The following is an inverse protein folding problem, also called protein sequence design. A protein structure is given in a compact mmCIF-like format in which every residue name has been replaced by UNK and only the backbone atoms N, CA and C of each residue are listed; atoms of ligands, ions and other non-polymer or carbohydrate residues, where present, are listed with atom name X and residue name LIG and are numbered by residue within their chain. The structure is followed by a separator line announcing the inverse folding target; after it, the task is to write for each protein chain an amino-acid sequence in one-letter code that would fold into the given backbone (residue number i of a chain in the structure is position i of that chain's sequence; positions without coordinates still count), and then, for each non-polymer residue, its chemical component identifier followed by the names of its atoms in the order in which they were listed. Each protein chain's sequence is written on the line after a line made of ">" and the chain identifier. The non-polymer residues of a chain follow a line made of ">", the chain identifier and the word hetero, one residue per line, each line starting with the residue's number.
data_IF_495221800790
#
_entry.id   IF_495221800790
#
_cell.length_a   1.000
_cell.length_b   1.000
_cell.length_c   1.000
_cell.angle_alpha   90.00
_cell.angle_beta   90.00
_cell.angle_gamma   90.00
#
_symmetry.space_group_name_H-M   'P 1'
#
loop_
_entity.id
_entity.type
_entity.pdbx_description
1 polymer ?
#
# COMPACT_ATOMS: atom_id res chain seq x y z
N UNK A 1 26.62 66.48 4.54
CA UNK A 1 27.32 65.27 3.86
C UNK A 1 26.25 64.28 5.03
N UNK A 2 25.63 63.30 4.60
CA UNK A 2 24.91 62.46 4.83
C UNK A 2 24.69 61.28 4.53
N UNK A 3 25.69 60.35 5.56
CA UNK A 3 25.71 58.79 5.09
C UNK A 3 24.97 57.92 5.14
N UNK A 4 23.74 57.77 4.17
CA UNK A 4 23.20 56.90 4.77
C UNK A 4 23.41 55.12 4.37
N UNK A 5 23.14 54.80 5.87
CA UNK A 5 23.76 52.92 5.98
C UNK A 5 22.31 52.40 5.36
N UNK A 6 22.99 51.72 4.34
CA UNK A 6 22.34 50.79 3.33
C UNK A 6 22.04 49.26 4.50
N UNK A 7 20.96 48.77 5.06
CA UNK A 7 21.07 47.67 5.80
C UNK A 7 20.44 46.37 4.93
N UNK A 8 21.47 45.55 4.55
CA UNK A 8 20.99 44.68 3.75
C UNK A 8 20.54 43.41 4.44
N UNK A 9 19.21 42.84 4.31
CA UNK A 9 18.67 42.20 4.50
C UNK A 9 18.99 40.97 3.87
N UNK A 10 19.44 39.74 4.16
CA UNK A 10 19.76 38.59 3.91
C UNK A 10 18.41 37.46 4.07
N UNK A 11 17.79 37.58 3.29
CA UNK A 11 16.37 36.81 3.63
C UNK A 11 16.90 35.07 3.09
N UNK A 12 17.44 34.25 4.45
CA UNK A 12 17.75 33.13 4.44
C UNK A 12 16.60 32.11 3.97
N UNK A 13 16.32 31.61 2.70
CA UNK A 13 15.19 30.90 2.16
C UNK A 13 15.62 29.66 3.13
N UNK A 14 14.71 28.98 3.80
CA UNK A 14 14.69 27.71 4.29
C UNK A 14 14.22 26.84 3.24
N UNK A 15 15.14 26.28 2.67
CA UNK A 15 14.89 25.21 1.45
C UNK A 15 14.68 24.13 2.25
N UNK A 16 13.36 23.74 3.30
CA UNK A 16 12.70 22.54 3.32
C UNK A 16 12.52 21.79 1.97
N UNK A 17 13.56 20.59 2.15
CA UNK A 17 13.10 19.48 1.24
C UNK A 17 11.69 19.08 1.18
N UNK A 18 10.68 19.65 -0.10
CA UNK A 18 9.46 18.18 -0.30
C UNK A 18 9.81 17.52 -0.17
N UNK A 19 9.60 16.16 1.12
CA UNK A 19 10.04 15.24 1.20
C UNK A 19 9.82 14.62 0.19
N UNK A 20 10.73 13.46 -0.61
CA UNK A 20 10.44 12.38 -1.58
C UNK A 20 9.51 11.36 -1.14
N UNK A 21 8.11 11.28 -0.59
CA UNK A 21 7.68 10.20 -0.36
C UNK A 21 8.19 8.91 -1.44
N UNK A 22 8.69 8.12 -0.62
CA UNK A 22 9.11 6.71 -1.56
C UNK A 22 7.68 6.45 -1.85
N UNK A 23 8.10 5.61 -3.45
CA UNK A 23 7.04 5.14 -3.92
C UNK A 23 7.68 3.93 -4.81
N UNK A 24 6.49 2.76 -4.74
CA UNK A 24 7.37 1.73 -5.65
C UNK A 24 7.60 1.88 -6.77
N UNK A 25 8.25 0.86 -7.53
CA UNK A 25 8.49 1.30 -8.64
C UNK A 25 8.76 -0.18 -9.44
N UNK A 26 7.89 -0.49 -10.29
CA UNK A 26 8.12 -1.96 -10.87
C UNK A 26 8.26 -3.12 -9.62
N UNK A 27 6.91 -3.06 -8.41
CA UNK A 27 6.58 -3.78 -7.45
C UNK A 27 7.77 -3.49 -5.95
N UNK A 28 8.68 -2.77 -6.25
CA UNK A 28 9.60 -2.76 -5.45
C UNK A 28 9.72 -1.71 -4.50
N UNK A 29 9.55 -1.04 -3.53
CA UNK A 29 9.80 0.06 -2.54
C UNK A 29 10.85 -0.07 -1.51
N UNK A 30 11.40 0.72 -0.69
CA UNK A 30 12.69 0.46 0.00
C UNK A 30 12.04 1.32 1.51
N UNK A 31 11.87 0.76 2.30
CA UNK A 31 12.00 1.25 3.85
C UNK A 31 13.18 1.64 4.50
N UNK A 32 13.50 3.17 5.27
CA UNK A 32 14.63 3.14 5.96
C UNK A 32 14.30 3.56 7.18
N UNK A 33 12.99 3.23 7.48
CA UNK A 33 12.55 3.80 9.68
C UNK A 33 11.61 4.57 9.44
N UNK A 34 11.24 4.97 8.33
CA UNK A 34 10.06 6.21 8.21
C UNK A 34 9.00 5.99 9.65
N UNK A 35 8.70 7.32 10.27
CA UNK A 35 7.49 7.11 11.00
C UNK A 35 6.63 6.60 10.23
N UNK A 36 5.96 7.64 9.10
CA UNK A 36 4.63 7.00 8.40
C UNK A 36 5.33 6.50 6.82
N UNK A 37 4.85 5.86 6.02
CA UNK A 37 5.28 5.48 4.78
C UNK A 37 3.59 5.03 4.26
N UNK A 38 3.34 5.46 3.35
CA UNK A 38 2.45 4.91 2.28
C UNK A 38 2.83 3.89 1.42
N UNK A 39 2.43 2.71 1.48
CA UNK A 39 2.77 1.75 0.67
C UNK A 39 2.29 1.59 -0.77
N UNK A 40 2.34 2.80 -1.67
CA UNK A 40 1.70 3.24 -2.72
C UNK A 40 2.91 3.49 -3.85
N UNK A 41 2.56 3.71 -5.17
CA UNK A 41 3.31 3.38 -6.51
C UNK A 41 2.93 2.09 -7.03
N UNK A 42 3.75 1.76 -8.17
CA UNK A 42 3.37 0.71 -9.02
C UNK A 42 3.54 -0.82 -8.27
N UNK A 43 2.93 -1.85 -8.01
CA UNK A 43 2.49 -3.00 -7.83
C UNK A 43 2.48 -3.76 -8.84
N UNK A 44 3.01 -5.00 -8.70
CA UNK A 44 2.87 -6.34 -9.33
C UNK A 44 1.25 -6.76 -9.19
N UNK A 45 0.69 -6.56 -10.10
CA UNK A 45 -1.22 -7.42 -10.69
C UNK A 45 -1.13 -8.44 -11.23
N UNK A 46 -1.78 -9.52 -11.12
CA UNK A 46 -2.12 -10.44 -11.65
C UNK A 46 -3.77 -10.80 -11.32
N UNK A 47 -3.97 -10.62 -12.98
CA UNK A 47 -5.40 -10.41 -12.74
C UNK A 47 -6.10 -11.64 -13.39
N UNK A 48 -7.19 -12.16 -12.45
CA UNK A 48 -7.56 -13.19 -12.47
C UNK A 48 -6.61 -14.94 -12.10
N UNK A 49 -5.87 -14.88 -10.90
CA UNK A 49 -4.88 -15.54 -10.78
C UNK A 49 -5.22 -14.90 -8.53
N UNK A 50 -5.14 -16.30 -8.26
CA UNK A 50 -4.90 -15.74 -6.42
C UNK A 50 -3.90 -16.30 -6.64
N UNK A 51 -2.76 -16.19 -6.19
CA UNK A 51 -1.34 -16.53 -6.26
C UNK A 51 -0.71 -16.52 -4.76
N UNK A 52 -0.59 -18.09 -4.53
CA UNK A 52 0.25 -18.18 -3.07
C UNK A 52 1.49 -17.18 -2.51
N UNK A 53 1.92 -16.70 -1.76
CA UNK A 53 2.64 -16.04 -1.50
C UNK A 53 3.74 -17.41 -1.90
N UNK A 54 5.29 -16.98 -2.47
CA UNK A 54 6.49 -17.46 -2.77
C UNK A 54 6.85 -17.16 -3.76
N UNK A 55 8.43 -16.92 -4.28
CA UNK A 55 9.29 -16.86 -5.24
C UNK A 55 8.33 -17.80 -7.14
N UNK A 56 8.21 -18.88 -6.75
CA UNK A 56 7.85 -19.69 -7.56
C UNK A 56 6.45 -19.49 -8.28
N UNK A 57 5.47 -19.00 -7.27
CA UNK A 57 4.52 -18.19 -8.39
C UNK A 57 4.59 -17.32 -8.93
N UNK A 58 5.36 -16.39 -8.52
CA UNK A 58 5.74 -15.19 -9.16
C UNK A 58 6.73 -14.92 -10.00
N UNK A 59 7.25 -16.44 -10.39
CA UNK A 59 8.40 -16.00 -11.71
C UNK A 59 8.29 -17.33 -12.41
N UNK A 60 6.91 -17.95 -12.29
CA UNK A 60 5.83 -18.48 -13.30
C UNK A 60 5.09 -17.28 -14.28
N UNK A 61 4.78 -16.18 -13.34
CA UNK A 61 3.71 -15.48 -14.02
C UNK A 61 4.03 -14.06 -14.45
N UNK A 62 4.42 -13.49 -15.90
CA UNK A 62 4.80 -12.48 -15.56
C UNK A 62 3.62 -11.33 -14.94
N UNK A 63 4.07 -10.23 -14.53
CA UNK A 63 3.25 -9.48 -13.75
C UNK A 63 2.88 -8.29 -14.60
N UNK A 64 1.75 -7.45 -14.97
CA UNK A 64 1.61 -6.14 -15.45
C UNK A 64 1.68 -5.24 -13.96
N UNK A 65 1.98 -4.00 -14.18
CA UNK A 65 2.19 -2.96 -13.03
C UNK A 65 1.05 -2.03 -12.79
N UNK A 66 0.89 -1.68 -12.16
CA UNK A 66 -0.35 -0.58 -11.69
C UNK A 66 -0.30 0.22 -10.85
N UNK A 67 -0.67 0.99 -10.79
CA UNK A 67 -0.47 1.92 -9.45
C UNK A 67 -1.71 1.47 -8.73
N UNK A 68 -1.04 1.53 -7.34
CA UNK A 68 -1.64 0.56 -6.19
C UNK A 68 -3.36 1.65 -6.08
N UNK A 69 -3.15 2.56 -5.90
CA UNK A 69 -3.95 3.83 -5.27
C UNK A 69 -4.88 3.76 -6.11
N UNK A 70 -5.80 3.10 -6.88
CA UNK A 70 -6.99 3.26 -7.92
C UNK A 70 -7.57 1.46 -8.09
N UNK A 71 -8.76 1.92 -8.45
CA UNK A 71 -9.75 0.41 -8.89
C UNK A 71 -9.29 -0.06 -10.10
N UNK A 72 -9.06 -1.04 -9.89
CA UNK A 72 -8.41 -2.24 -11.36
C UNK A 72 -9.56 -1.70 -12.52
N UNK A 73 -10.68 -1.55 -12.41
CA UNK A 73 -11.56 -1.37 -13.35
C UNK A 73 -11.20 0.06 -14.14
N UNK A 74 -10.46 1.22 -13.21
CA UNK A 74 -10.21 2.51 -13.37
C UNK A 74 -8.96 2.66 -13.74
N UNK A 75 -8.03 1.54 -13.64
CA UNK A 75 -6.72 1.43 -14.53
C UNK A 75 -6.52 2.05 -15.74
N UNK A 76 -5.36 3.32 -16.27
CA UNK A 76 -5.51 3.77 -17.39
C UNK A 76 -4.31 2.85 -18.10
N UNK A 77 -3.17 2.38 -17.70
CA UNK A 77 -2.08 1.60 -17.70
C UNK A 77 -2.85 0.09 -17.92
N UNK A 78 -3.89 -0.22 -18.19
CA UNK A 78 -3.95 -1.55 -18.83
C UNK A 78 -4.37 -1.89 -20.11
N UNK A 79 -3.86 -2.73 -20.74
CA UNK A 79 -4.67 -2.32 -22.47
C UNK A 79 -5.60 -2.85 -22.43
N UNK A 80 -7.40 -3.13 -21.44
CA UNK A 80 -8.29 -3.16 -22.02
C UNK A 80 -8.86 -2.94 -20.41
N UNK A 81 -10.09 -2.00 -20.43
CA UNK A 81 -10.64 -1.84 -19.52
C UNK A 81 -11.44 -3.12 -18.82
N UNK A 82 -10.38 -3.57 -17.47
CA UNK A 82 -11.04 -4.68 -16.48
C UNK A 82 -12.45 -4.53 -16.09
N UNK A 83 -13.52 -5.42 -16.21
CA UNK A 83 -14.86 -5.45 -15.46
C UNK A 83 -14.64 -4.96 -14.16
N UNK A 84 -15.51 -4.58 -12.93
CA UNK A 84 -16.03 -4.46 -11.89
C UNK A 84 -15.97 -5.73 -10.90
N UNK A 85 -15.96 -6.57 -11.41
CA UNK A 85 -16.67 -7.96 -11.14
C UNK A 85 -15.43 -9.38 -11.44
N UNK A 86 -14.29 -9.31 -10.22
CA UNK A 86 -13.30 -10.62 -10.80
C UNK A 86 -12.10 -10.79 -9.30
N UNK A 87 -11.66 -10.88 -9.60
CA UNK A 87 -10.38 -11.55 -8.33
C UNK A 87 -8.77 -10.92 -8.88
N UNK A 88 -8.05 -10.84 -8.04
CA UNK A 88 -6.61 -10.91 -8.68
C UNK A 88 -6.08 -11.24 -7.37
N UNK A 89 -4.50 -10.71 -7.53
CA UNK A 89 -3.15 -10.95 -6.27
C UNK A 89 -2.58 -9.80 -7.15
N UNK A 90 -2.45 -8.69 -6.03
CA UNK A 90 -1.38 -7.95 -5.75
C UNK A 90 -0.12 -8.44 -5.32
N UNK A 91 1.17 -7.87 -5.64
CA UNK A 91 2.42 -8.23 -5.13
C UNK A 91 3.58 -6.89 -4.77
N UNK A 92 3.70 -6.90 -3.60
CA UNK A 92 5.28 -5.35 -3.26
C UNK A 92 6.08 -6.35 -2.75
N UNK A 93 7.51 -5.90 -3.25
CA UNK A 93 8.69 -6.24 -2.41
C UNK A 93 9.01 -4.94 -1.30
N UNK A 94 8.96 -5.24 -0.15
CA UNK A 94 9.91 -3.67 0.35
C UNK A 94 11.29 -4.43 0.88
N UNK A 95 12.09 -3.76 0.32
CA UNK A 95 13.08 -3.42 0.76
C UNK A 95 13.91 -2.72 1.79
N UNK A 96 14.08 -3.34 3.14
CA UNK A 96 14.11 -3.13 4.76
C UNK A 96 15.68 -2.45 4.85
N UNK A 97 16.17 -1.47 4.96
CA UNK A 97 17.43 -1.65 5.29
C UNK A 97 18.53 -1.83 6.96
N UNK A 98 17.65 -2.73 7.85
CA UNK A 98 17.54 -3.14 9.03
C UNK A 98 16.17 -4.18 9.21
N UNK A 99 16.17 -4.91 10.36
CA UNK A 99 15.24 -5.04 11.24
C UNK A 99 14.21 -3.77 11.44
N UNK A 100 12.71 -3.91 11.35
CA UNK A 100 11.89 -2.95 12.25
C UNK A 100 10.96 -3.49 12.22
N UNK A 101 10.34 -3.31 13.45
CA UNK A 101 9.03 -3.52 14.40
C UNK A 101 8.11 -2.15 13.77
N UNK A 102 7.07 -2.06 12.83
CA UNK A 102 6.32 -1.40 12.50
C UNK A 102 4.89 -2.03 12.87
N UNK A 103 3.70 -0.92 13.13
CA UNK A 103 2.41 -0.67 12.69
C UNK A 103 2.15 -1.04 11.43
N UNK A 104 1.18 -1.37 10.60
CA UNK A 104 0.77 -1.67 9.85
C UNK A 104 -0.55 -1.26 10.02
N UNK A 105 -1.43 0.09 9.25
CA UNK A 105 -3.04 0.31 9.28
C UNK A 105 -3.13 -0.43 7.43
N UNK A 106 -4.27 -1.52 7.76
CA UNK A 106 -4.97 -1.82 6.45
C UNK A 106 -6.18 -1.07 5.89
N UNK A 107 -6.21 -0.75 5.34
CA UNK A 107 -7.61 0.15 5.15
C UNK A 107 -8.67 -0.96 5.08
N UNK A 108 -9.73 -0.53 5.17
CA UNK A 108 -11.10 -1.39 4.61
C UNK A 108 -11.52 -0.96 2.96
N UNK A 109 -11.63 -2.27 2.46
CA UNK A 109 -11.69 -2.69 1.13
C UNK A 109 -13.01 -2.47 0.35
N UNK A 110 -14.14 -2.92 1.23
CA UNK A 110 -15.54 -2.98 1.10
C UNK A 110 -15.81 -4.77 0.02
N UNK A 111 -14.57 -5.38 0.32
CA UNK A 111 -14.71 -6.30 -0.74
C UNK A 111 -14.05 -7.63 0.06
N UNK A 112 -13.56 -8.68 -0.32
CA UNK A 112 -12.94 -9.99 0.19
C UNK A 112 -11.60 -9.49 -0.03
N UNK A 113 -10.07 -9.60 1.20
CA UNK A 113 -8.75 -10.16 0.90
C UNK A 113 -8.17 -11.07 1.41
N UNK A 114 -7.41 -11.37 1.64
CA UNK A 114 -6.10 -12.09 2.32
C UNK A 114 -5.23 -11.39 1.92
N UNK A 115 -4.27 -10.54 3.10
CA UNK A 115 -2.58 -10.29 2.98
C UNK A 115 -1.84 -11.06 4.05
N UNK A 116 -0.88 -11.36 3.08
CA UNK A 116 0.31 -11.89 3.42
C UNK A 116 1.33 -11.08 3.53
N UNK A 117 2.28 -11.47 4.68
CA UNK A 117 3.82 -11.06 4.65
C UNK A 117 4.67 -11.41 4.98
N UNK A 118 5.61 -11.96 3.86
CA UNK A 118 6.74 -13.10 3.98
C UNK A 118 6.24 -14.83 4.36
N UNK A 119 5.00 -14.89 3.67
CA UNK A 119 4.03 -15.85 3.63
C UNK A 119 3.49 -16.40 4.61
N UNK A 120 3.26 -15.63 5.59
CA UNK A 120 2.20 -15.50 6.38
C UNK A 120 1.10 -14.78 6.59
N UNK A 121 0.14 -15.21 6.56
CA UNK A 121 -1.19 -14.48 6.98
C UNK A 121 -1.02 -13.41 7.45
N UNK A 122 -2.09 -12.37 7.65
CA UNK A 122 -1.52 -11.44 8.67
C UNK A 122 -2.97 -10.50 8.88
N UNK A 123 -3.44 -10.16 7.95
CA UNK A 123 -5.02 -10.09 7.76
C UNK A 123 -5.77 -10.58 6.93
N UNK A 124 -7.19 -10.02 6.86
CA UNK A 124 -7.99 -10.40 5.81
C UNK A 124 -9.86 -10.40 6.50
N UNK A 125 -10.01 -9.95 5.27
CA UNK A 125 -11.70 -10.01 5.47
C UNK A 125 -12.36 -10.78 4.59
N UNK A 126 -13.92 -11.35 5.25
CA UNK A 126 -14.68 -12.10 4.48
C UNK A 126 -14.03 -13.19 3.34
N UNK A 127 -14.28 -13.82 2.39
CA UNK A 127 -13.44 -14.81 1.63
C UNK A 127 -13.31 -14.90 0.80
N UNK A 128 -12.02 -14.67 0.30
CA UNK A 128 -11.57 -14.23 -1.27
C UNK A 128 -11.92 -15.60 -2.11
N UNK A 129 -12.41 -15.53 -3.19
CA UNK A 129 -12.62 -16.56 -4.28
C UNK A 129 -12.63 -16.16 -5.97
N UNK A 130 -12.75 -17.25 -6.68
CA UNK A 130 -12.49 -17.02 -8.28
C UNK A 130 -13.71 -16.92 -8.91
N UNK A 131 -14.82 -17.30 -7.61
CA UNK A 131 -15.81 -17.78 -7.61
C UNK A 131 -17.24 -16.58 -6.74
N UNK A 132 -18.40 -16.12 -7.65
CA UNK A 132 -19.53 -15.39 -6.89
C UNK A 132 -20.05 -16.41 -5.69
N UNK A 133 -20.17 -17.65 -6.08
CA UNK A 133 -20.37 -18.91 -4.79
C UNK A 133 -20.19 -18.83 -3.58
N UNK A 134 -18.79 -18.59 -3.85
CA UNK A 134 -18.02 -19.01 -2.68
C UNK A 134 -17.62 -17.88 -2.14
N UNK A 135 -17.77 -16.70 -2.49
CA UNK A 135 -17.10 -15.63 -2.27
C UNK A 135 -17.80 -14.73 -0.62
N UNK A 136 -17.39 -13.99 0.03
CA UNK A 136 -18.07 -13.33 1.05
C UNK A 136 -17.15 -12.31 0.97
N UNK A 137 -17.99 -11.12 0.92
CA UNK A 137 -17.55 -9.48 1.47
C UNK A 137 -17.36 -9.17 2.65
N UNK A 138 -16.47 -8.97 3.14
CA UNK A 138 -16.35 -8.24 4.63
C UNK A 138 -15.55 -6.78 4.76
N UNK A 139 -15.49 -5.86 5.73
CA UNK A 139 -15.39 -4.72 5.93
C UNK A 139 -15.07 -4.16 6.79
N UNK A 140 -13.50 -4.50 7.32
CA UNK A 140 -13.03 -3.97 8.53
C UNK A 140 -11.71 -3.26 8.51
N UNK A 141 -11.75 -2.28 9.20
CA UNK A 141 -10.11 -1.14 8.77
C UNK A 141 -9.29 -2.25 10.06
N UNK A 142 -7.83 -2.61 9.73
CA UNK A 142 -7.13 -3.12 11.26
C UNK A 142 -6.01 -2.73 10.86
N UNK A 143 -4.92 -2.86 12.14
CA UNK A 143 -4.01 -2.46 12.87
C UNK A 143 -3.66 -3.51 13.42
N UNK A 144 -2.13 -4.11 12.38
CA UNK A 144 -1.24 -5.14 13.08
C UNK A 144 0.10 -4.36 13.27
N UNK A 145 0.91 -5.05 14.32
CA UNK A 145 2.68 -4.66 14.34
C UNK A 145 2.77 -6.36 13.44
N UNK A 146 3.65 -5.97 12.79
CA UNK A 146 4.79 -6.81 12.25
C UNK A 146 5.94 -6.57 11.89
N UNK A 147 6.60 -7.57 11.55
CA UNK A 147 8.10 -7.50 11.69
C UNK A 147 8.85 -6.80 10.17
N UNK A 148 9.40 -5.79 10.08
CA UNK A 148 10.01 -6.08 8.71
C UNK A 148 11.36 -6.68 8.79
N UNK A 149 11.85 -7.56 7.97
CA UNK A 149 13.53 -8.09 8.11
C UNK A 149 14.21 -7.12 7.51
N UNK A 150 15.72 -7.14 8.01
CA UNK A 150 16.53 -6.26 6.77
C UNK A 150 16.70 -7.58 5.19
N UNK A 151 16.38 -6.79 4.17
CA UNK A 151 16.73 -7.02 2.65
C UNK A 151 15.29 -6.95 2.74
N UNK A 152 14.66 -8.06 1.57
CA UNK A 152 13.31 -8.33 0.81
C UNK A 152 12.36 -8.53 1.85
N UNK A 153 11.47 -7.95 1.71
CA UNK A 153 10.27 -8.53 2.73
C UNK A 153 8.77 -8.35 1.60
N UNK A 154 7.96 -9.64 1.50
CA UNK A 154 7.40 -9.81 0.56
C UNK A 154 5.80 -9.12 0.84
N UNK A 155 5.09 -8.38 -0.15
CA UNK A 155 3.96 -8.38 0.90
C UNK A 155 3.00 -8.78 -0.38
N UNK A 156 1.96 -9.84 0.01
CA UNK A 156 0.87 -10.30 -1.06
C UNK A 156 -0.58 -9.96 -0.27
N UNK A 157 -1.36 -9.38 -1.35
CA UNK A 157 -2.86 -9.20 -1.09
C UNK A 157 -3.76 -9.69 -2.05
N UNK A 158 -4.62 -10.98 -1.83
CA UNK A 158 -5.33 -11.60 -2.99
C UNK A 158 -6.35 -10.57 -2.15
N UNK A 159 -7.38 -10.61 -3.43
CA UNK A 159 -9.15 -9.74 -3.74
C UNK A 159 -9.70 -10.25 -4.77
N UNK A 160 -10.91 -10.68 -4.06
CA UNK A 160 -12.31 -10.80 -4.83
C UNK A 160 -13.22 -10.04 -4.42
N UNK A 161 -13.89 -9.38 -5.82
CA UNK A 161 -14.74 -8.49 -5.98
C UNK A 161 -16.08 -9.06 -6.88
N UNK A 162 -17.12 -9.29 -6.36
CA UNK A 162 -18.20 -10.28 -6.69
C UNK A 162 -19.90 -9.06 -6.61
N UNK A 163 -19.75 -8.22 -5.72
CA UNK A 163 -20.77 -7.15 -5.44
C UNK A 163 -20.84 -5.66 -5.70
N UNK A 164 -19.27 -5.16 -5.44
CA UNK A 164 -19.51 -3.58 -5.75
C UNK A 164 -18.86 -3.20 -7.19
N UNK A 165 -19.72 -2.40 -7.53
CA UNK A 165 -19.30 -1.72 -8.89
C UNK A 165 -17.80 -1.17 -9.00
N UNK A 166 -17.04 -1.31 -8.21
CA UNK A 166 -15.55 -0.86 -7.73
C UNK A 166 -14.57 -1.79 -7.12
N UNK A 167 -13.94 -2.32 -8.16
CA UNK A 167 -13.07 -3.78 -7.99
C UNK A 167 -11.54 -3.28 -7.36
N UNK A 168 -10.92 -4.38 -6.95
CA UNK A 168 -9.31 -3.65 -6.23
C UNK A 168 -9.07 -2.79 -5.22
N UNK A 169 -8.42 -2.75 -4.43
CA UNK A 169 -8.14 -1.49 -3.27
C UNK A 169 -7.50 -0.55 -3.93
N UNK A 170 -8.22 0.66 -3.00
CA UNK A 170 -7.91 1.93 -3.59
C UNK A 170 -7.62 3.00 -2.28
N UNK A 171 -6.89 2.51 -0.96
CA UNK A 171 -6.45 3.30 -0.10
C UNK A 171 -4.97 2.38 -0.20
N UNK A 172 -4.19 3.16 0.23
CA UNK A 172 -2.95 2.32 0.18
C UNK A 172 -2.56 2.12 2.06
N UNK A 173 -1.90 0.87 2.22
CA UNK A 173 -1.49 -0.17 3.12
C UNK A 173 -0.75 0.95 3.83
N UNK A 174 -0.29 1.59 5.23
CA UNK A 174 0.64 2.79 5.46
C UNK A 174 0.91 1.65 6.75
N UNK A 175 2.31 1.80 6.67
CA UNK A 175 3.48 0.98 7.60
C UNK A 175 4.03 2.10 8.28
N UNK A 176 4.58 2.31 9.38
CA UNK A 176 5.22 3.25 10.50
C UNK A 176 5.55 2.70 11.41
N UNK A 177 6.03 3.84 12.90
CA UNK A 177 6.47 3.56 14.04
C UNK A 177 5.41 3.00 14.43
N UNK A 178 5.35 2.24 15.24
CA UNK A 178 4.71 1.43 16.52
C UNK A 178 3.49 2.45 17.41
N UNK A 179 4.58 3.38 17.90
CA UNK A 179 3.74 4.13 19.07
C UNK A 179 3.72 5.59 18.13
N UNK A 180 3.68 5.66 17.02
CA UNK A 180 3.17 6.91 16.76
C UNK A 180 1.92 6.89 15.26
N UNK A 181 1.78 5.94 14.25
CA UNK A 181 0.82 5.77 13.41
C UNK A 181 -0.64 5.53 14.37
N UNK A 182 -0.64 4.58 15.59
CA UNK A 182 -2.19 4.49 15.91
C UNK A 182 -2.41 5.63 16.75
N UNK A 183 -1.55 6.22 17.04
CA UNK A 183 -1.86 7.88 17.43
C UNK A 183 -2.52 8.88 16.66
N UNK A 184 -1.81 8.80 15.69
CA UNK A 184 -2.67 9.07 14.13
C UNK A 184 -3.65 8.93 13.92
N UNK A 185 -3.96 8.13 13.44
CA UNK A 185 -5.25 7.33 13.03
C UNK A 185 -6.37 7.85 14.33
N UNK A 186 -6.21 7.80 15.67
CA UNK A 186 -7.30 8.06 16.57
C UNK A 186 -7.51 9.28 16.30
N UNK A 187 -6.66 10.11 16.09
CA UNK A 187 -7.02 11.87 16.16
C UNK A 187 -7.41 12.40 14.73
N UNK A 188 -6.94 11.59 13.62
CA UNK A 188 -8.05 11.81 12.57
C UNK A 188 -9.47 10.87 12.70
N UNK A 189 -9.74 10.47 13.16
CA UNK A 189 -11.12 9.60 13.36
C UNK A 189 -11.77 10.88 14.23
N UNK A 190 -11.15 11.38 15.57
CA UNK A 190 -11.96 12.46 16.27
C UNK A 190 -12.16 13.90 15.55
N UNK A 191 -11.56 14.32 14.70
CA UNK A 191 -11.53 15.50 13.66
C UNK A 191 -13.20 15.27 12.56
N UNK A 192 -13.18 14.05 12.01
CA UNK A 192 -14.27 13.69 11.35
C UNK A 192 -15.14 13.56 12.21
N UNK A 193 -15.50 13.91 13.08
CA UNK A 193 -16.65 13.18 13.58
C UNK A 193 -17.26 15.05 14.11
#
# INVERSE_FOLDING_TARGET
>A
MKRGLFSFFIFLTLHVPLGSYAQAVKGVLTYAGEERLALDGEWAFYWKQLLEPGYEAFTANPPTYVKQVSYWNAHQELKEQLPAFGYATYRLVVKSTQDYRVAMEIPGFNLSYALFLNGELISGDGVVSDSKGTYVPDWTVSMKTVMLHEGENEIVVQVANFDHSNGGFFKPIIIGDPDILPHERDLNLIIET
#
